data_IF_340703112826
#
_entry.id   IF_340703112826
#
_cell.length_a   1.000
_cell.length_b   1.000
_cell.length_c   1.000
_cell.angle_alpha   90.00
_cell.angle_beta   90.00
_cell.angle_gamma   90.00
#
_symmetry.space_group_name_H-M   'P 1'
#
loop_
_entity.id
_entity.type
_entity.pdbx_description
1 polymer ?
#
# COMPACT_ATOMS: atom_id res chain seq x y z
N UNK A 1 -22.34 -14.42 12.04
CA UNK A 1 -21.48 -15.29 10.67
C UNK A 1 -20.15 -15.03 10.17
N UNK A 2 -19.02 -15.21 11.06
CA UNK A 2 -17.99 -14.40 10.43
C UNK A 2 -17.79 -15.27 9.26
N UNK A 3 -17.49 -14.62 8.31
CA UNK A 3 -17.10 -16.10 6.88
C UNK A 3 -15.93 -16.57 7.04
N UNK A 4 -16.02 -17.65 6.62
CA UNK A 4 -14.32 -18.30 7.07
C UNK A 4 -13.55 -17.51 6.24
N UNK A 5 -12.20 -17.66 6.45
CA UNK A 5 -11.03 -16.88 5.69
C UNK A 5 -11.06 -17.52 3.98
N UNK A 6 -11.05 -16.74 3.31
CA UNK A 6 -11.12 -17.60 2.18
C UNK A 6 -9.61 -18.04 2.02
N UNK A 7 -9.42 -19.51 1.98
CA UNK A 7 -8.61 -20.57 1.86
C UNK A 7 -7.95 -20.50 0.02
N UNK A 8 -6.90 -19.16 -0.05
CA UNK A 8 -6.56 -18.93 -1.39
C UNK A 8 -5.28 -20.53 -1.35
N UNK A 9 -5.63 -21.24 -1.75
CA UNK A 9 -4.71 -22.29 -2.59
C UNK A 9 -3.91 -22.07 -3.86
N UNK A 10 -3.48 -20.74 -4.30
CA UNK A 10 -3.08 -20.24 -5.18
C UNK A 10 -1.56 -20.71 -4.48
N UNK A 11 -0.19 -20.67 -5.81
CA UNK A 11 1.00 -21.03 -5.29
C UNK A 11 1.70 -19.77 -5.03
N UNK A 12 2.72 -19.50 -4.30
CA UNK A 12 3.78 -18.54 -3.92
C UNK A 12 3.81 -18.64 -5.43
N UNK A 13 4.13 -17.25 -5.92
CA UNK A 13 4.90 -16.40 -7.62
C UNK A 13 5.73 -15.57 -6.95
N UNK A 14 6.80 -15.47 -8.46
CA UNK A 14 8.17 -14.61 -7.94
C UNK A 14 8.77 -14.43 -9.59
N UNK A 15 9.45 -13.62 -9.65
CA UNK A 15 10.46 -12.96 -10.93
C UNK A 15 10.46 -14.43 -11.68
N UNK A 16 10.75 -14.91 -12.57
CA UNK A 16 10.80 -15.75 -13.74
C UNK A 16 9.99 -16.60 -13.83
N UNK A 17 9.03 -16.99 -12.26
CA UNK A 17 7.71 -18.16 -12.59
C UNK A 17 6.68 -17.73 -14.00
N UNK A 18 6.11 -19.12 -14.30
CA UNK A 18 5.00 -19.08 -15.93
C UNK A 18 4.31 -19.87 -15.59
N UNK A 19 3.10 -19.33 -16.27
CA UNK A 19 1.92 -20.59 -16.59
C UNK A 19 0.96 -19.65 -16.01
N UNK A 20 -0.72 -20.67 -15.62
CA UNK A 20 -1.97 -19.88 -15.65
C UNK A 20 -2.18 -18.81 -14.76
N UNK A 21 -1.43 -19.46 -13.42
CA UNK A 21 -1.64 -18.72 -11.91
C UNK A 21 -0.96 -17.01 -12.38
N UNK A 22 0.34 -16.72 -12.93
CA UNK A 22 0.91 -15.96 -13.19
C UNK A 22 -0.19 -15.07 -14.38
N UNK A 23 -0.82 -15.61 -15.46
CA UNK A 23 -1.72 -15.04 -15.93
C UNK A 23 -3.32 -14.61 -15.29
N UNK A 24 -3.40 -15.42 -14.08
CA UNK A 24 -4.29 -14.76 -13.35
C UNK A 24 -4.05 -13.54 -12.30
N UNK A 25 -2.39 -13.70 -11.86
CA UNK A 25 -1.86 -12.24 -10.89
C UNK A 25 -2.00 -11.55 -11.71
N UNK A 26 -1.38 -11.35 -13.07
CA UNK A 26 -1.72 -10.30 -14.42
C UNK A 26 -2.66 -9.52 -14.54
N UNK A 27 -3.76 -10.42 -14.68
CA UNK A 27 -5.38 -9.98 -14.20
C UNK A 27 -5.52 -8.99 -13.30
N UNK A 28 -5.64 -9.07 -11.97
CA UNK A 28 -5.25 -8.22 -10.77
C UNK A 28 -4.76 -7.29 -11.03
N UNK A 29 -3.46 -7.30 -11.11
CA UNK A 29 -2.44 -6.16 -11.42
C UNK A 29 -3.16 -5.58 -12.36
N UNK A 30 -3.50 -5.61 -13.47
CA UNK A 30 -4.18 -4.85 -14.57
C UNK A 30 -5.33 -3.96 -13.88
N UNK A 31 -6.05 -4.50 -13.16
CA UNK A 31 -7.35 -3.86 -12.18
C UNK A 31 -6.48 -2.79 -11.02
N UNK A 32 -5.93 -3.75 -10.40
CA UNK A 32 -5.11 -2.63 -9.16
C UNK A 32 -4.22 -2.04 -9.62
N UNK A 33 -3.34 -2.13 -10.35
CA UNK A 33 -2.21 -1.18 -10.86
C UNK A 33 -2.29 -0.69 -11.93
N UNK A 34 -3.49 0.04 -12.76
CA UNK A 34 -3.97 0.51 -14.36
C UNK A 34 -2.41 1.35 -14.92
N UNK A 35 -2.08 2.14 -14.16
CA UNK A 35 -1.06 2.82 -14.18
C UNK A 35 0.21 2.25 -15.40
N UNK A 36 0.73 0.88 -15.28
CA UNK A 36 1.21 0.07 -15.67
C UNK A 36 0.58 -0.06 -17.11
N UNK A 37 0.87 0.46 -18.30
CA UNK A 37 -0.18 0.28 -19.32
C UNK A 37 1.08 -0.86 -20.40
N UNK A 38 2.38 -1.41 -19.99
CA UNK A 38 3.01 -2.09 -20.51
C UNK A 38 2.55 -3.45 -19.82
N UNK A 39 1.89 -3.58 -18.93
CA UNK A 39 1.60 -4.85 -18.54
C UNK A 39 0.89 -5.92 -19.36
N UNK A 40 1.39 -7.14 -19.70
CA UNK A 40 0.00 -7.87 -20.62
C UNK A 40 -0.01 -9.74 -19.43
N UNK A 41 -1.27 -9.87 -20.22
CA UNK A 41 -1.24 -11.14 -19.51
C UNK A 41 -0.81 -12.54 -20.58
N UNK A 42 0.17 -12.78 -20.56
CA UNK A 42 1.14 -13.38 -21.20
C UNK A 42 1.57 -15.19 -20.31
N UNK A 43 0.94 -14.47 -18.91
CA UNK A 43 1.23 -15.54 -18.41
C UNK A 43 3.34 -16.12 -18.12
N UNK A 44 3.85 -15.18 -17.87
CA UNK A 44 5.37 -14.67 -17.86
C UNK A 44 5.60 -13.72 -16.78
N UNK A 45 6.31 -14.15 -15.47
CA UNK A 45 6.36 -13.37 -14.75
C UNK A 45 7.55 -12.40 -14.90
N UNK A 46 7.89 -11.63 -15.76
CA UNK A 46 8.72 -10.81 -16.52
C UNK A 46 9.32 -9.81 -15.25
N UNK A 47 10.34 -8.67 -15.35
CA UNK A 47 10.28 -7.45 -14.94
C UNK A 47 9.21 -6.50 -14.67
N UNK A 48 8.01 -5.94 -15.69
CA UNK A 48 7.13 -5.18 -15.73
C UNK A 48 6.27 -5.97 -14.81
N UNK A 49 5.73 -7.77 -14.37
CA UNK A 49 5.45 -8.13 -13.84
C UNK A 49 5.62 -8.04 -12.37
N UNK A 50 6.95 -8.10 -11.89
CA UNK A 50 7.25 -7.70 -11.12
C UNK A 50 7.06 -6.15 -10.54
N UNK A 51 7.83 -5.42 -11.05
CA UNK A 51 6.87 -4.08 -10.75
C UNK A 51 5.72 -3.41 -10.67
N UNK A 52 5.03 -4.36 -11.34
CA UNK A 52 3.29 -4.48 -11.02
C UNK A 52 3.43 -4.34 -9.63
N UNK A 53 3.31 -5.87 -9.23
CA UNK A 53 3.88 -6.38 -7.82
C UNK A 53 4.34 -5.67 -6.60
N UNK A 54 5.46 -4.87 -6.91
CA UNK A 54 6.01 -4.01 -6.07
C UNK A 54 4.85 -2.89 -5.95
N UNK A 55 4.56 -2.14 -6.98
CA UNK A 55 3.54 -1.12 -6.98
C UNK A 55 2.48 -1.02 -6.09
N UNK A 56 1.92 -2.80 -6.26
CA UNK A 56 0.77 -3.12 -5.53
C UNK A 56 1.41 -3.44 -4.31
N UNK A 57 2.35 -3.98 -3.82
CA UNK A 57 2.30 -3.70 -2.65
C UNK A 57 2.81 -2.69 -1.91
N UNK A 58 3.68 -1.78 -2.54
CA UNK A 58 3.15 -0.68 -1.71
C UNK A 58 1.95 0.39 -1.25
N UNK A 59 1.16 0.17 -2.54
CA UNK A 59 -0.20 0.92 -1.75
C UNK A 59 -0.94 -0.04 -1.22
N UNK A 60 -0.57 -0.89 -1.14
CA UNK A 60 -1.53 -2.04 -0.03
C UNK A 60 -0.77 -2.01 1.24
N UNK A 61 0.32 -1.45 1.19
CA UNK A 61 1.37 -1.37 2.58
C UNK A 61 1.96 -2.53 3.32
N UNK A 62 1.56 -3.56 2.11
CA UNK A 62 2.67 -4.71 2.12
C UNK A 62 3.94 -4.80 2.08
N UNK A 63 4.57 -6.15 2.55
CA UNK A 63 6.12 -6.14 2.03
C UNK A 63 6.53 -5.83 0.82
N UNK A 64 6.92 -4.81 -0.17
CA UNK A 64 7.35 -4.77 -0.82
C UNK A 64 8.43 -5.26 -1.23
N UNK A 65 8.35 -6.83 -1.73
CA UNK A 65 9.48 -7.95 -2.15
C UNK A 65 8.89 -8.51 -2.79
N UNK A 66 8.34 -8.25 -3.84
CA UNK A 66 8.33 -8.77 -4.99
C UNK A 66 7.71 -10.05 -5.36
N UNK A 67 7.35 -10.56 -4.20
CA UNK A 67 6.73 -12.35 -3.60
C UNK A 67 5.49 -12.23 -3.55
N UNK A 68 4.45 -12.78 -4.42
CA UNK A 68 3.22 -13.21 -4.71
C UNK A 68 2.73 -14.46 -3.52
N UNK A 69 2.71 -14.39 -1.98
CA UNK A 69 2.56 -15.20 -1.54
C UNK A 69 1.07 -15.14 -0.75
N UNK A 70 0.92 -15.74 0.01
CA UNK A 70 -0.95 -16.03 0.79
C UNK A 70 -1.35 -14.31 0.99
N UNK A 71 -0.47 -13.46 1.72
CA UNK A 71 -1.33 -12.41 1.47
C UNK A 71 -1.55 -11.47 1.00
N UNK A 72 -0.39 -11.54 0.03
CA UNK A 72 -0.60 -10.55 -1.16
C UNK A 72 -1.59 -11.16 -2.20
N UNK A 73 -1.81 -12.36 -2.40
CA UNK A 73 -3.03 -13.08 -2.86
C UNK A 73 -4.40 -12.28 -2.45
N UNK A 74 -4.15 -12.46 -0.99
CA UNK A 74 -5.47 -12.39 -0.31
C UNK A 74 -5.75 -10.80 -0.50
N UNK A 75 -4.70 -10.02 -0.40
CA UNK A 75 -4.80 -8.19 -0.52
C UNK A 75 -5.27 -8.27 -2.06
N UNK A 76 -5.19 -8.88 -3.36
CA UNK A 76 -5.44 -8.84 -4.84
C UNK A 76 -6.24 -9.34 -5.09
N UNK A 77 -7.40 -10.14 -4.18
CA UNK A 77 -8.79 -10.30 -4.17
C UNK A 77 -9.55 -9.57 -3.89
N UNK A 78 -9.61 -8.84 -2.64
CA UNK A 78 -9.96 -7.94 -1.64
C UNK A 78 -9.75 -6.35 -2.67
N UNK A 79 -8.32 -6.10 -2.78
CA UNK A 79 -8.05 -4.93 -3.32
C UNK A 79 -7.74 -3.82 -2.05
N UNK A 80 -7.00 -4.49 -0.95
CA UNK A 80 -6.60 -4.08 0.25
C UNK A 80 -5.73 -4.90 1.03
N UNK A 81 -4.97 -4.55 1.97
CA UNK A 81 -4.78 -5.49 2.77
C UNK A 81 -5.40 -6.37 3.97
N UNK A 82 -5.68 -7.52 3.68
CA UNK A 82 -6.47 -8.35 4.90
C UNK A 82 -6.29 -7.72 6.54
N UNK A 83 -5.23 -7.40 6.98
CA UNK A 83 -5.45 -7.07 8.27
C UNK A 83 -4.36 -5.80 8.47
N UNK A 84 -5.24 -5.14 8.52
CA UNK A 84 -5.07 -3.44 8.77
C UNK A 84 -4.92 -3.58 10.24
N UNK A 85 -3.51 -2.89 10.72
CA UNK A 85 -3.60 -2.97 12.28
C UNK A 85 -4.23 -1.57 12.77
N UNK A 86 -4.78 -1.46 13.86
CA UNK A 86 -5.49 -0.34 15.04
C UNK A 86 -3.54 0.55 15.45
N UNK A 87 -3.17 1.42 14.99
CA UNK A 87 -2.00 2.18 15.28
C UNK A 87 -1.88 3.40 16.26
N UNK A 88 -1.37 3.75 16.79
CA UNK A 88 -1.97 4.75 17.74
C UNK A 88 -0.01 5.06 18.70
N UNK A 89 -0.30 6.57 19.65
CA UNK A 89 1.40 6.72 19.99
C UNK A 89 1.83 5.46 20.63
N UNK A 90 3.11 5.87 20.92
CA UNK A 90 3.79 4.39 21.54
C UNK A 90 4.28 3.05 20.71
N UNK A 91 3.46 2.81 19.25
CA UNK A 91 3.26 1.44 18.80
C UNK A 91 5.03 1.94 17.78
N UNK A 92 5.55 0.51 17.83
CA UNK A 92 6.70 0.25 17.05
C UNK A 92 6.44 -0.79 15.85
N UNK A 93 6.55 -0.30 14.71
CA UNK A 93 6.37 -1.82 13.60
C UNK A 93 6.80 -1.24 12.52
N UNK A 94 6.95 -2.06 10.93
CA UNK A 94 7.78 -1.31 10.37
C UNK A 94 6.18 -0.58 9.08
N UNK A 95 4.97 -0.95 9.98
CA UNK A 95 4.17 0.02 9.25
C UNK A 95 4.30 1.47 9.09
N UNK A 96 4.81 2.00 10.68
CA UNK A 96 4.75 3.05 10.78
C UNK A 96 6.05 3.67 10.03
N UNK A 97 7.09 3.49 9.72
CA UNK A 97 8.04 3.73 9.18
C UNK A 97 6.79 3.72 7.40
N UNK A 98 6.81 2.85 6.96
CA UNK A 98 6.08 3.10 5.39
C UNK A 98 5.02 4.49 5.99
N UNK A 99 4.48 4.40 6.87
CA UNK A 99 2.91 5.70 7.03
C UNK A 99 4.14 6.74 6.90
N UNK A 100 5.18 7.00 7.82
CA UNK A 100 5.89 8.32 8.08
C UNK A 100 6.50 8.20 6.81
N UNK A 101 7.51 7.74 5.90
CA UNK A 101 7.24 7.49 4.02
C UNK A 101 6.31 8.40 3.51
N UNK A 102 5.01 7.45 3.51
CA UNK A 102 4.24 8.05 2.61
C UNK A 102 3.74 9.44 3.13
N UNK A 103 3.41 10.09 4.27
CA UNK A 103 3.27 11.38 4.71
C UNK A 103 4.10 12.38 4.76
N UNK A 104 5.63 11.99 4.77
CA UNK A 104 6.86 13.20 4.43
C UNK A 104 6.66 13.10 2.76
N UNK A 105 6.28 12.14 2.17
CA UNK A 105 6.21 12.10 0.11
C UNK A 105 5.36 12.95 -0.44
N UNK A 106 4.21 12.76 0.64
CA UNK A 106 2.81 13.28 0.06
C UNK A 106 2.89 15.25 -0.25
N UNK A 107 4.31 16.12 0.11
CA UNK A 107 4.08 16.94 -0.45
C UNK A 107 4.89 17.27 -1.57
N UNK A 108 5.54 16.27 -1.95
CA UNK A 108 6.09 16.42 -3.45
C UNK A 108 4.83 16.26 -4.36
N UNK A 109 3.71 15.65 -3.82
CA UNK A 109 2.69 15.62 -4.84
C UNK A 109 1.62 16.89 -5.15
N UNK A 110 1.74 17.32 -3.67
CA UNK A 110 0.92 18.37 -3.52
C UNK A 110 1.46 19.81 -3.86
N UNK A 111 2.85 19.84 -3.59
CA UNK A 111 3.26 21.42 -4.13
C UNK A 111 3.20 21.69 -5.29
N UNK A 112 3.05 20.48 -6.61
CA UNK A 112 2.61 20.38 -7.88
C UNK A 112 1.35 20.83 -7.93
N UNK A 113 0.31 20.67 -6.64
CA UNK A 113 -1.12 20.78 -6.76
C UNK A 113 -1.40 22.34 -5.44
N UNK A 114 -0.17 22.52 -4.99
CA UNK A 114 -0.54 23.92 -3.94
C UNK A 114 -0.76 23.69 -2.31
N UNK A 115 -0.34 21.99 -1.91
CA UNK A 115 -0.98 21.63 -0.40
C UNK A 115 0.23 21.20 -0.27
N UNK A 116 -0.15 20.95 1.60
CA UNK A 116 1.24 21.36 2.69
C UNK A 116 1.50 19.78 2.72
N UNK A 117 2.71 19.54 3.20
CA UNK A 117 2.99 17.95 3.59
C UNK A 117 2.62 17.60 4.97
N UNK A 118 2.54 16.53 5.20
CA UNK A 118 2.27 15.79 6.73
C UNK A 118 3.17 15.78 7.63
N UNK A 119 4.45 15.17 6.98
CA UNK A 119 5.24 14.23 7.84
C UNK A 119 7.24 14.94 7.95
N UNK A 120 7.60 15.34 8.74
CA UNK A 120 8.60 16.79 8.39
C UNK A 120 9.55 15.74 9.16
N UNK A 121 9.40 14.61 10.15
CA UNK A 121 10.11 13.93 10.83
C UNK A 121 11.42 12.54 10.29
N UNK A 122 11.89 12.17 10.81
CA UNK A 122 13.29 11.59 10.74
C UNK A 122 12.11 9.81 10.15
N UNK A 123 12.09 9.63 9.13
CA UNK A 123 11.67 7.97 9.08
C UNK A 123 12.12 7.02 10.17
N UNK A 124 11.60 6.56 11.42
CA UNK A 124 12.27 5.60 12.58
C UNK A 124 11.45 4.48 12.85
N UNK A 125 10.03 4.19 12.41
CA UNK A 125 9.33 3.80 12.79
C UNK A 125 8.53 3.88 14.54
N UNK A 126 8.63 4.92 14.55
CA UNK A 126 8.53 5.03 15.92
C UNK A 126 7.05 5.68 15.22
N UNK A 127 5.77 5.73 16.18
CA UNK A 127 4.64 6.64 16.25
C UNK A 127 5.00 7.42 17.41
N UNK A 128 5.60 8.50 17.43
CA UNK A 128 5.68 9.45 18.48
C UNK A 128 5.16 10.85 17.78
N UNK A 129 5.31 11.92 19.07
CA UNK A 129 4.47 12.90 18.50
C UNK A 129 4.69 13.32 17.47
N UNK A 130 5.76 13.73 16.40
CA UNK A 130 5.78 13.89 15.44
C UNK A 130 5.16 12.96 14.37
N UNK A 131 4.97 11.91 14.31
CA UNK A 131 3.88 10.97 13.72
C UNK A 131 2.30 11.23 13.81
N UNK A 132 1.96 11.39 15.39
CA UNK A 132 0.39 11.89 15.78
C UNK A 132 0.31 13.07 15.07
N UNK A 133 1.25 14.18 15.11
CA UNK A 133 1.16 15.14 15.04
C UNK A 133 0.97 15.50 13.20
N UNK A 134 1.48 14.60 12.33
CA UNK A 134 1.19 14.45 11.22
C UNK A 134 0.05 13.83 10.86
N UNK A 135 -0.49 12.66 11.51
CA UNK A 135 -1.81 11.71 10.99
C UNK A 135 -3.30 12.38 11.69
N UNK A 136 -3.15 13.52 12.74
CA UNK A 136 -3.78 14.58 12.94
C UNK A 136 -4.08 15.48 12.31
N UNK A 137 -2.83 16.14 11.44
CA UNK A 137 -3.00 16.97 9.87
C UNK A 137 -3.57 16.31 9.15
N UNK A 138 -3.46 15.33 8.59
CA UNK A 138 -4.25 14.53 7.50
C UNK A 138 -5.49 14.10 7.77
N UNK A 139 -6.04 13.52 8.88
CA UNK A 139 -7.09 13.27 9.20
C UNK A 139 -7.92 14.71 8.59
N UNK A 140 -7.48 15.72 9.47
CA UNK A 140 -8.31 17.29 9.22
C UNK A 140 -8.52 17.43 7.56
N UNK A 141 -7.08 17.26 7.06
CA UNK A 141 -7.59 17.38 5.93
C UNK A 141 -8.63 16.51 5.06
N UNK A 142 -8.29 15.59 5.45
CA UNK A 142 -9.61 14.24 4.69
C UNK A 142 -10.84 14.23 5.72
N UNK A 143 -11.12 15.46 6.21
CA UNK A 143 -12.15 15.14 7.13
C UNK A 143 -13.31 14.38 7.84
N UNK A 144 -11.90 13.49 8.19
CA UNK A 144 -11.74 12.24 9.41
C UNK A 144 -11.99 13.12 10.76
N UNK A 145 -12.07 11.84 12.11
CA UNK A 145 -12.28 12.49 13.28
C UNK A 145 -10.70 12.21 13.55
N UNK A 146 -10.14 13.50 14.14
CA UNK A 146 -9.03 14.00 14.30
C UNK A 146 -8.53 13.52 15.43
N UNK A 147 -8.50 12.25 15.93
CA UNK A 147 -8.40 11.37 16.97
C UNK A 147 -6.26 11.16 16.91
N UNK A 148 -5.79 11.08 15.88
CA UNK A 148 -4.24 10.98 15.51
C UNK A 148 -4.40 9.52 15.71
N UNK A 149 -5.34 8.20 15.18
CA UNK A 149 -5.19 7.22 15.46
C UNK A 149 -5.38 6.51 13.99
N UNK A 150 -4.47 5.67 13.83
CA UNK A 150 -4.59 5.24 12.04
C UNK A 150 -5.84 4.00 12.41
N UNK A 151 -6.90 4.06 12.05
CA UNK A 151 -8.04 3.04 12.27
C UNK A 151 -8.11 3.08 10.75
N UNK A 152 -9.11 1.72 10.49
CA UNK A 152 -9.65 1.49 9.20
C UNK A 152 -9.65 2.60 8.38
N UNK A 153 -10.83 3.92 8.43
CA UNK A 153 -11.09 4.95 7.70
C UNK A 153 -10.31 5.78 7.18
N UNK A 154 -8.52 5.85 8.24
CA UNK A 154 -7.32 6.05 8.26
C UNK A 154 -6.49 5.94 7.28
N UNK A 155 -6.40 4.27 7.61
CA UNK A 155 -5.95 3.47 6.21
C UNK A 155 -6.40 3.42 4.96
N UNK A 156 -7.67 3.59 4.79
CA UNK A 156 -8.20 3.95 2.97
C UNK A 156 -7.63 5.03 2.65
N UNK A 157 -7.51 6.02 3.40
CA UNK A 157 -6.99 7.34 2.84
C UNK A 157 -5.49 7.47 2.58
N UNK A 158 -5.05 6.59 3.71
CA UNK A 158 -3.39 6.26 3.56
C UNK A 158 -2.76 5.40 2.13
N UNK A 159 -3.73 4.57 1.99
CA UNK A 159 -3.67 3.57 0.77
C UNK A 159 -4.18 4.57 -1.07
N UNK A 160 -4.58 5.34 -0.76
CA UNK A 160 -5.22 6.37 -1.76
C UNK A 160 -3.95 7.14 -2.22
N UNK A 161 -3.35 7.75 -0.54
CA UNK A 161 -2.31 8.41 -1.21
C UNK A 161 -0.98 7.29 -1.48
N UNK A 162 -0.63 6.57 -0.85
CA UNK A 162 0.54 5.82 -1.49
C UNK A 162 0.21 5.57 -3.02
N UNK A 163 -1.17 5.07 -3.26
CA UNK A 163 -1.25 5.05 -4.99
C UNK A 163 -1.36 5.89 -5.81
N UNK A 164 -1.36 7.56 -5.50
CA UNK A 164 -1.02 9.20 -6.20
C UNK A 164 0.50 9.21 -5.89
N UNK A 165 1.02 8.60 -4.95
CA UNK A 165 2.84 9.12 -5.22
C UNK A 165 3.29 7.70 -5.79
N UNK A 166 2.65 6.67 -5.76
CA UNK A 166 3.39 5.60 -6.87
C UNK A 166 3.21 5.99 -8.26
N UNK A 167 2.37 6.71 -8.59
CA UNK A 167 2.05 7.21 -10.03
C UNK A 167 3.74 8.01 -10.30
N UNK A 168 3.91 9.09 -9.27
CA UNK A 168 4.44 10.11 -9.74
C UNK A 168 5.87 9.92 -9.58
N UNK A 169 6.38 8.95 -8.42
CA UNK A 169 7.76 8.02 -8.09
C UNK A 169 8.39 7.11 -8.54
N UNK A 170 7.15 6.08 -9.16
CA UNK A 170 7.84 4.88 -9.69
C UNK A 170 7.11 4.91 -10.76
#
# INVERSE_FOLDING_TARGET
>A
MIPSPIQIKQPTLKFGDTGDYVKQLQKFLIKRVPDIQSLVIDGVFDEITLLAVEIFQYRTFLKQDGIVGVVTWEALYIGQRPDLPLLYSGCHCDDIAKIQSVLKFAPFIQETLGMKGYYFGKIDGVFGDRTQAAVKSFQNDKQLVVDGIIGSQTWDYLMELAALISHFVL
#
